data_IF_160989540236
#
_entry.id   IF_160989540236
#
_cell.length_a   1.000
_cell.length_b   1.000
_cell.length_c   1.000
_cell.angle_alpha   90.00
_cell.angle_beta   90.00
_cell.angle_gamma   90.00
#
_symmetry.space_group_name_H-M   'P 1'
#
loop_
_entity.id
_entity.type
_entity.pdbx_description
1 polymer ?
#
# COMPACT_ATOMS: atom_id res chain seq x y z
N UNK A 1 -23.81 -3.35 22.81
CA UNK A 1 -22.84 -2.03 21.60
C UNK A 1 -21.78 -2.60 21.28
N UNK A 2 -20.85 -2.56 19.99
CA UNK A 2 -19.41 -2.62 20.11
C UNK A 2 -18.81 -2.68 18.30
N UNK A 3 -19.60 -3.13 17.56
CA UNK A 3 -19.09 -3.51 15.84
C UNK A 3 -19.25 -1.88 15.19
N UNK A 4 -19.82 -0.79 15.50
CA UNK A 4 -19.50 0.86 14.80
C UNK A 4 -18.94 1.61 15.05
N UNK A 5 -17.95 1.45 15.94
CA UNK A 5 -16.56 2.87 16.43
C UNK A 5 -15.99 2.58 15.61
N UNK A 6 -15.40 1.06 15.12
CA UNK A 6 -13.71 1.41 14.61
C UNK A 6 -13.87 1.10 12.98
N UNK A 7 -15.16 1.55 12.43
CA UNK A 7 -14.86 2.17 11.22
C UNK A 7 -14.68 4.16 11.23
N UNK A 8 -15.03 4.86 12.44
CA UNK A 8 -15.29 5.51 12.71
C UNK A 8 -13.68 6.31 12.69
N UNK A 9 -12.11 5.24 13.47
CA UNK A 9 -11.20 5.74 13.93
C UNK A 9 -10.70 5.51 12.86
N UNK A 10 -10.43 4.75 11.39
CA UNK A 10 -9.92 4.41 11.08
C UNK A 10 -9.51 4.84 9.41
N UNK A 11 -8.49 5.55 8.85
CA UNK A 11 -8.56 5.94 6.91
C UNK A 11 -8.27 4.76 6.40
N UNK A 12 -8.98 4.50 5.03
CA UNK A 12 -8.20 3.83 4.08
C UNK A 12 -7.73 4.23 2.84
N UNK A 13 -6.21 3.92 2.62
CA UNK A 13 -5.88 4.65 2.08
C UNK A 13 -5.28 3.88 0.62
N UNK A 14 -5.69 3.82 -1.09
CA UNK A 14 -5.77 2.98 -1.77
C UNK A 14 -4.01 3.84 -2.45
N UNK A 15 -3.21 3.02 -2.63
CA UNK A 15 -2.24 2.83 -3.23
C UNK A 15 -1.87 2.00 -4.97
N UNK A 16 -1.18 2.95 -5.61
CA UNK A 16 -1.20 1.41 -6.78
C UNK A 16 0.17 1.24 -7.00
N UNK A 17 0.84 -0.21 -7.07
CA UNK A 17 1.98 -0.40 -7.24
C UNK A 17 2.37 -1.23 -8.89
N UNK A 18 2.97 -1.21 -9.11
CA UNK A 18 3.71 -2.25 -9.99
C UNK A 18 4.87 -3.28 -10.22
N UNK A 19 4.36 -4.34 -10.11
CA UNK A 19 5.06 -5.25 -10.09
C UNK A 19 5.81 -5.65 -11.09
N UNK A 20 6.70 -6.17 -11.67
CA UNK A 20 7.84 -6.65 -12.63
C UNK A 20 8.19 -8.34 -12.69
N UNK A 21 7.25 -9.11 -13.46
CA UNK A 21 7.49 -10.21 -13.46
C UNK A 21 8.67 -11.02 -14.72
N UNK A 22 9.78 -11.42 -14.10
CA UNK A 22 10.68 -12.38 -15.33
C UNK A 22 10.78 -13.90 -15.12
N UNK A 23 10.18 -14.72 -15.64
CA UNK A 23 10.17 -16.22 -15.73
C UNK A 23 9.51 -16.69 -14.47
N UNK A 24 8.58 -15.86 -14.06
CA UNK A 24 7.34 -16.26 -12.99
C UNK A 24 8.04 -15.83 -11.48
N UNK A 25 9.04 -15.01 -11.34
CA UNK A 25 9.69 -14.31 -10.58
C UNK A 25 9.48 -12.99 -10.27
N UNK A 26 9.57 -12.32 -9.12
CA UNK A 26 9.65 -11.19 -8.40
C UNK A 26 10.67 -10.34 -8.69
N UNK A 27 10.69 -9.12 -10.33
CA UNK A 27 12.26 -8.80 -10.47
C UNK A 27 12.06 -7.58 -9.35
N UNK A 28 10.72 -6.64 -9.44
CA UNK A 28 10.80 -5.74 -8.94
C UNK A 28 9.08 -4.94 -8.42
N UNK A 29 9.48 -4.41 -6.94
CA UNK A 29 8.12 -3.84 -7.35
C UNK A 29 8.23 -2.50 -6.92
N UNK A 30 7.35 -1.66 -7.57
CA UNK A 30 7.57 0.15 -7.49
C UNK A 30 6.15 0.26 -7.10
N UNK A 31 6.22 1.79 -6.32
CA UNK A 31 4.85 2.23 -6.12
C UNK A 31 4.65 3.53 -7.28
N UNK A 32 3.53 3.83 -7.67
CA UNK A 32 3.26 4.28 -8.92
C UNK A 32 2.98 5.58 -8.14
N UNK A 33 1.51 5.63 -7.03
CA UNK A 33 0.68 6.59 -6.58
C UNK A 33 0.02 5.92 -5.17
N UNK A 34 0.08 6.84 -4.56
CA UNK A 34 -0.71 6.99 -2.97
C UNK A 34 -1.97 8.04 -3.55
N UNK A 35 -2.88 7.45 -3.61
CA UNK A 35 -4.03 8.32 -3.43
C UNK A 35 -4.64 8.69 -2.44
N UNK A 36 -3.70 9.87 -2.04
CA UNK A 36 -4.34 10.69 -0.53
C UNK A 36 -3.47 11.91 -1.18
N UNK A 37 -4.38 13.21 -1.26
CA UNK A 37 -4.06 14.52 -1.63
C UNK A 37 -4.19 15.45 -0.46
N UNK A 38 -4.70 14.87 0.87
CA UNK A 38 -4.43 15.48 1.68
C UNK A 38 -3.15 14.88 2.79
N UNK A 39 -2.42 14.14 2.51
CA UNK A 39 -1.12 13.10 3.15
C UNK A 39 -0.01 14.39 2.44
N UNK A 40 0.79 14.69 3.47
CA UNK A 40 2.26 15.13 3.79
C UNK A 40 3.05 14.33 3.12
N UNK A 41 4.37 15.08 2.32
CA UNK A 41 4.97 14.17 1.55
C UNK A 41 5.69 12.77 2.74
N UNK A 42 6.06 13.30 3.58
CA UNK A 42 6.77 11.92 4.23
C UNK A 42 5.69 11.01 4.64
N UNK A 43 4.38 11.16 4.73
CA UNK A 43 2.90 10.38 5.08
C UNK A 43 2.98 9.39 4.17
N UNK A 44 3.12 10.13 2.43
CA UNK A 44 3.00 9.17 1.48
C UNK A 44 4.31 8.33 1.03
N UNK A 45 5.55 8.23 1.57
CA UNK A 45 6.04 7.72 1.81
C UNK A 45 6.55 7.03 2.55
N UNK A 46 5.74 6.60 3.69
CA UNK A 46 5.35 5.50 4.79
C UNK A 46 4.41 4.92 4.56
N UNK A 47 3.36 5.85 3.59
CA UNK A 47 2.23 4.79 2.62
C UNK A 47 2.53 4.07 1.42
N UNK A 48 3.62 4.80 1.12
CA UNK A 48 4.07 4.00 -0.14
C UNK A 48 5.27 2.76 0.09
N UNK A 49 5.97 2.86 1.02
CA UNK A 49 6.60 1.96 1.67
C UNK A 49 5.92 0.39 1.80
N UNK A 50 5.07 0.84 2.94
CA UNK A 50 4.42 -0.54 3.52
C UNK A 50 3.44 -0.38 2.03
N UNK A 51 3.13 -0.31 0.85
CA UNK A 51 2.30 -0.19 -0.17
C UNK A 51 3.14 -1.36 -0.61
N UNK A 52 4.40 -0.98 -1.13
CA UNK A 52 5.10 -1.66 -1.80
C UNK A 52 5.33 -3.33 -1.05
N UNK A 53 5.99 -3.31 0.00
CA UNK A 53 5.77 -4.20 1.16
C UNK A 53 4.74 -5.15 0.84
N UNK A 54 3.42 -4.66 1.01
CA UNK A 54 2.05 -5.24 0.82
C UNK A 54 2.09 -6.32 -0.53
N UNK A 55 2.36 -5.15 -1.88
CA UNK A 55 2.18 -6.12 -3.09
C UNK A 55 3.47 -6.91 -3.14
N UNK A 56 4.32 -6.52 -2.72
CA UNK A 56 5.61 -7.86 -2.53
C UNK A 56 5.02 -9.25 -2.24
N UNK A 57 4.19 -8.59 -1.31
CA UNK A 57 3.54 -10.17 -0.29
C UNK A 57 2.46 -10.69 -1.28
N UNK A 58 1.21 -9.94 -2.00
CA UNK A 58 0.60 -10.23 -2.73
C UNK A 58 0.55 -11.18 -4.11
N UNK A 59 2.17 -10.75 -4.56
CA UNK A 59 2.87 -10.95 -5.89
C UNK A 59 3.37 -12.78 -5.39
N UNK A 60 3.33 -13.06 -4.36
CA UNK A 60 3.23 -14.64 -4.00
C UNK A 60 1.66 -15.32 -4.37
N UNK A 61 0.81 -14.40 -4.64
CA UNK A 61 -0.12 -15.47 -4.74
C UNK A 61 -0.67 -15.76 -6.32
N UNK A 62 -1.21 -16.58 -6.57
CA UNK A 62 -1.43 -17.31 -7.29
C UNK A 62 -2.16 -16.71 -8.73
N UNK A 63 -3.47 -15.92 -8.40
CA UNK A 63 -3.48 -15.14 -9.01
C UNK A 63 -3.11 -13.65 -9.53
N UNK A 64 -1.98 -13.28 -8.79
CA UNK A 64 -1.23 -12.17 -8.64
C UNK A 64 -0.36 -12.64 -9.64
N UNK A 65 0.77 -14.01 -9.34
CA UNK A 65 1.93 -13.76 -10.51
C UNK A 65 1.29 -13.94 -12.22
N UNK A 66 2.43 -13.43 -12.83
CA UNK A 66 2.63 -13.53 -14.26
C UNK A 66 4.32 -14.71 -14.69
N UNK A 67 3.76 -15.11 -15.37
CA UNK A 67 4.85 -15.54 -16.26
C UNK A 67 6.28 -14.97 -16.23
N UNK A 68 5.46 -13.43 -16.88
CA UNK A 68 6.41 -12.61 -18.07
C UNK A 68 5.53 -11.16 -18.07
N UNK A 69 5.97 -9.57 -17.42
CA UNK A 69 5.54 -8.90 -17.75
C UNK A 69 5.13 -7.96 -16.32
N UNK A 70 4.36 -6.90 -16.24
CA UNK A 70 4.09 -6.16 -15.23
C UNK A 70 3.26 -6.32 -14.92
N UNK A 71 2.74 -6.33 -13.61
CA UNK A 71 1.49 -6.40 -13.08
C UNK A 71 1.02 -5.30 -12.08
N UNK A 72 -0.03 -4.25 -12.39
CA UNK A 72 -0.59 -3.12 -11.29
C UNK A 72 -1.63 -3.75 -10.42
N UNK A 73 -0.58 -3.59 -9.33
CA UNK A 73 -1.62 -4.00 -7.94
C UNK A 73 -2.05 -2.59 -7.29
N UNK A 74 -3.38 -2.46 -7.22
CA UNK A 74 -4.07 -1.78 -6.16
C UNK A 74 -4.32 -2.13 -4.57
N UNK A 75 -3.38 -1.60 -4.14
CA UNK A 75 -3.08 -2.00 -1.97
C UNK A 75 -4.05 -1.35 -1.31
N UNK A 76 -4.68 -1.73 -0.64
CA UNK A 76 -5.45 -0.81 0.14
C UNK A 76 -5.07 -1.26 1.94
N UNK A 77 -4.80 0.30 2.40
CA UNK A 77 -3.54 0.02 3.51
C UNK A 77 -4.61 0.73 4.83
N UNK A 78 -5.09 0.15 5.63
CA UNK A 78 -5.85 0.48 6.60
C UNK A 78 -5.39 0.79 7.89
N UNK A 79 -5.11 2.74 8.23
CA UNK A 79 -4.54 2.90 9.08
C UNK A 79 -5.13 3.66 10.37
N UNK A 80 -5.11 3.49 11.60
CA UNK A 80 -5.80 4.48 12.42
C UNK A 80 -5.69 5.57 12.55
N UNK A 81 -6.57 6.78 12.39
CA UNK A 81 -6.41 8.40 12.36
C UNK A 81 -5.76 8.85 12.92
N UNK A 82 -5.37 8.02 14.87
CA UNK A 82 -4.68 8.49 15.49
C UNK A 82 -2.98 8.14 15.03
N UNK A 83 -2.40 7.27 14.53
CA UNK A 83 -1.29 6.73 14.36
C UNK A 83 -0.96 7.24 12.95
N UNK A 84 -1.71 7.63 12.30
CA UNK A 84 -2.10 8.28 10.52
C UNK A 84 -1.37 10.13 10.87
N UNK A 85 -2.00 10.41 12.29
CA UNK A 85 -1.74 11.67 12.44
C UNK A 85 -0.35 11.82 13.32
N UNK A 86 0.12 10.93 13.75
CA UNK A 86 1.26 10.90 14.43
C UNK A 86 2.59 10.59 13.42
N UNK A 87 1.76 9.92 12.05
CA UNK A 87 3.17 10.08 11.01
C UNK A 87 3.45 11.81 10.54
N UNK A 88 4.49 12.01 11.45
CA UNK A 88 5.26 13.17 11.55
C UNK A 88 6.78 13.12 11.28
N UNK A 89 7.74 14.27 10.87
CA UNK A 89 9.04 14.42 10.74
C UNK A 89 9.20 14.37 12.36
N UNK A 90 10.13 13.27 12.98
CA UNK A 90 10.98 13.24 14.19
C UNK A 90 12.10 14.65 14.02
N UNK A 91 11.95 15.79 14.26
CA UNK A 91 12.62 17.00 14.61
C UNK A 91 13.70 17.22 14.92
#
# INVERSE_FOLDING_TARGET
>A
MGAQSYKKDSLQIKSYTLIEYRRSEVKSVKLLRVICDYCTDIQKEVIGIEATRRAKSESYEPKNRLKEGDKKLAIYIRIAKKDFAAIKEDE
#
